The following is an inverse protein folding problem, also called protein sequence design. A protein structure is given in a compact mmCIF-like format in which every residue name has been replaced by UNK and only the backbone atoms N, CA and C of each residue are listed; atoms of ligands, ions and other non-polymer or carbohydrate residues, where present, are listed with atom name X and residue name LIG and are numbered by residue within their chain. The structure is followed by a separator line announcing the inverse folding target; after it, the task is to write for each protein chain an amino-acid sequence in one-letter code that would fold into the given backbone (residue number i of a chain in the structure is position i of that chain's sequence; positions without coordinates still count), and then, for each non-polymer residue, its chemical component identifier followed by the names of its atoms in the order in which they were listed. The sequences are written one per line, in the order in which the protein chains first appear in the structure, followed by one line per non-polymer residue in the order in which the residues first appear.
data_IF_028306048220
#
_entry.id   IF_028306048220
#
_cell.length_a   1.000
_cell.length_b   1.000
_cell.length_c   1.000
_cell.angle_alpha   90.00
_cell.angle_beta   90.00
_cell.angle_gamma   90.00
#
_symmetry.space_group_name_H-M   'P 1'
#
loop_
_entity.id
_entity.type
_entity.pdbx_description
1 polymer ?
#
# COMPACT_ATOMS: atom_id res chain seq x y z
N UNK A 1 -19.65 3.03 -3.43
CA UNK A 1 -18.52 2.85 -4.28
C UNK A 1 -17.72 1.60 -3.89
N UNK A 2 -17.24 0.93 -4.42
CA UNK A 2 -16.20 -0.25 -3.87
C UNK A 2 -14.67 -0.62 -4.64
N UNK A 3 -14.63 0.63 -5.37
CA UNK A 3 -13.49 0.01 -6.28
C UNK A 3 -12.04 0.28 -5.24
N UNK A 4 -11.37 -0.38 -5.92
CA UNK A 4 -9.93 -0.63 -5.16
C UNK A 4 -10.16 -1.47 -3.92
N UNK A 5 -11.11 -2.22 -3.79
CA UNK A 5 -11.41 -3.13 -2.37
C UNK A 5 -11.75 -4.50 -3.13
N UNK A 6 -11.03 -5.58 -2.89
CA UNK A 6 -11.80 -6.87 -2.78
C UNK A 6 -11.28 -8.23 -1.76
N UNK A 7 -12.02 -9.26 -2.18
CA UNK A 7 -11.15 -10.23 -0.74
C UNK A 7 -10.88 -11.33 -2.16
N UNK A 8 -10.18 -12.02 -1.71
CA UNK A 8 -9.89 -13.38 -2.01
C UNK A 8 -9.69 -14.99 -1.33
N UNK A 9 -10.05 -16.09 -1.45
CA UNK A 9 -9.57 -17.15 -0.72
C UNK A 9 -8.39 -17.78 -1.10
N UNK A 10 -6.65 -18.04 -0.52
CA UNK A 10 -5.84 -18.46 -0.74
C UNK A 10 -5.77 -19.67 -1.36
N UNK A 11 -5.05 -19.90 -2.27
CA UNK A 11 -5.22 -21.13 -2.67
C UNK A 11 -4.34 -22.48 -1.83
N UNK A 12 -4.15 -23.36 -2.41
CA UNK A 12 -3.74 -24.62 -1.69
C UNK A 12 -2.42 -24.13 -1.73
N UNK A 13 -1.50 -23.43 -2.13
CA UNK A 13 -0.20 -22.58 -1.43
C UNK A 13 -0.24 -21.72 -0.49
N UNK A 14 -1.22 -21.27 0.03
CA UNK A 14 -1.32 -19.81 0.60
C UNK A 14 -1.63 -18.79 -0.49
N UNK A 15 -1.48 -18.41 -1.51
CA UNK A 15 -1.40 -17.61 -2.16
C UNK A 15 -2.69 -16.57 -2.80
N UNK A 16 -2.84 -15.60 -2.70
CA UNK A 16 -3.53 -14.94 -3.69
C UNK A 16 -2.72 -13.81 -4.35
N UNK A 17 -3.79 -13.61 -5.70
CA UNK A 17 -3.65 -12.29 -6.61
C UNK A 17 -4.99 -11.58 -6.71
N UNK A 18 -4.32 -10.29 -6.20
CA UNK A 18 -5.12 -9.01 -6.93
C UNK A 18 -4.24 -8.10 -7.93
N UNK A 19 -5.61 -8.16 -8.80
CA UNK A 19 -5.01 -6.85 -9.93
C UNK A 19 -5.87 -5.78 -9.32
N UNK A 20 -5.01 -4.60 -9.08
CA UNK A 20 -4.78 -2.83 -9.12
C UNK A 20 -4.37 -2.37 -9.60
N UNK A 21 -4.10 -1.18 -8.98
CA UNK A 21 -3.48 0.34 -10.01
C UNK A 21 -2.05 0.21 -8.74
N UNK A 22 -1.26 0.92 -8.68
CA UNK A 22 -0.45 1.66 -7.61
C UNK A 22 -1.13 2.59 -7.21
N UNK A 23 -1.14 2.56 -5.51
CA UNK A 23 -1.59 3.59 -4.56
C UNK A 23 -1.22 4.68 -5.15
N UNK A 24 -2.22 5.93 -4.70
CA UNK A 24 -2.13 7.30 -4.88
C UNK A 24 -1.41 7.60 -3.59
N UNK A 25 -0.89 9.09 -3.21
CA UNK A 25 -0.47 9.43 -2.05
C UNK A 25 -1.45 10.53 -1.50
N UNK A 26 -1.46 10.53 0.05
CA UNK A 26 -2.47 11.78 0.64
C UNK A 26 -1.32 12.02 1.85
N UNK A 27 -1.50 13.39 2.07
CA UNK A 27 -0.92 14.41 3.26
C UNK A 27 -0.45 13.44 4.35
N UNK A 28 0.32 13.41 5.04
CA UNK A 28 1.04 12.67 6.42
C UNK A 28 0.68 11.19 6.14
N UNK A 29 0.84 10.48 5.34
CA UNK A 29 0.60 9.51 4.83
C UNK A 29 1.67 8.91 3.44
N UNK A 30 3.15 7.59 3.49
CA UNK A 30 3.49 7.45 2.79
C UNK A 30 2.34 6.51 1.42
N UNK A 31 3.05 5.93 0.47
CA UNK A 31 2.43 5.11 -0.14
C UNK A 31 2.09 3.51 0.00
N UNK A 32 0.46 2.80 0.69
CA UNK A 32 0.36 1.91 0.85
C UNK A 32 -0.53 1.12 0.39
N UNK A 33 -0.78 -0.14 0.91
CA UNK A 33 -2.37 -1.20 0.50
C UNK A 33 -2.26 -1.50 1.68
N UNK A 34 -3.63 -1.70 2.20
CA UNK A 34 -4.30 -2.20 3.58
C UNK A 34 -4.57 -3.27 3.12
N UNK A 35 -4.17 -4.44 3.83
CA UNK A 35 -4.94 -5.87 4.07
C UNK A 35 -5.32 -6.54 5.15
N UNK A 36 -6.07 -7.57 4.89
CA UNK A 36 -6.81 -8.00 6.27
C UNK A 36 -6.97 -9.27 5.55
N UNK A 37 -6.21 -10.35 6.93
CA UNK A 37 -6.13 -11.67 6.74
C UNK A 37 -7.25 -12.18 7.89
N UNK A 38 -7.75 -13.18 7.43
CA UNK A 38 -8.75 -14.26 8.36
C UNK A 38 -8.29 -15.39 8.08
N UNK A 39 -7.97 -15.77 9.32
CA UNK A 39 -7.76 -17.48 9.54
C UNK A 39 -8.96 -18.14 9.98
N UNK A 40 -9.74 -18.07 10.56
CA UNK A 40 -10.64 -18.30 10.71
C UNK A 40 -11.84 -17.21 11.27
N UNK A 41 -12.75 -17.31 11.97
CA UNK A 41 -14.12 -16.49 12.54
C UNK A 41 -13.49 -15.79 13.91
N UNK A 42 -12.44 -15.91 14.30
CA UNK A 42 -11.88 -14.94 15.35
C UNK A 42 -10.16 -14.96 15.20
N UNK A 43 -9.91 -15.46 14.27
CA UNK A 43 -8.31 -15.22 14.16
C UNK A 43 -8.17 -14.27 13.17
N UNK A 44 -7.43 -12.78 13.19
CA UNK A 44 -7.16 -11.97 11.78
C UNK A 44 -6.19 -11.06 12.37
N UNK A 45 -5.41 -10.52 11.25
CA UNK A 45 -4.05 -10.26 11.13
C UNK A 45 -4.35 -8.72 10.01
N UNK A 46 -4.26 -7.71 10.60
CA UNK A 46 -4.88 -6.69 9.61
C UNK A 46 -2.77 -5.69 9.66
N UNK A 47 -2.42 -5.37 8.69
CA UNK A 47 -1.63 -5.09 8.28
C UNK A 47 -1.69 -3.96 6.96
N UNK A 48 -0.43 -3.72 6.44
CA UNK A 48 -0.40 -2.54 5.23
C UNK A 48 1.20 -3.09 4.77
N UNK A 49 1.04 -3.10 3.46
CA UNK A 49 2.38 -2.82 2.31
C UNK A 49 2.52 -1.62 1.77
N UNK A 50 4.01 -1.34 2.40
CA UNK A 50 4.92 -0.23 1.73
C UNK A 50 5.47 -0.80 0.66
N UNK A 51 6.35 0.53 -0.09
CA UNK A 51 6.61 0.66 -1.30
C UNK A 51 7.96 1.24 -1.16
N UNK A 52 9.12 0.78 -1.54
CA UNK A 52 10.52 1.75 -1.71
C UNK A 52 10.35 3.19 -2.47
N UNK A 53 10.41 4.23 -1.87
CA UNK A 53 10.69 4.97 -1.69
C UNK A 53 11.00 5.53 -2.99
N UNK A 54 12.23 5.28 -3.45
CA UNK A 54 12.69 5.48 -4.89
C UNK A 54 11.49 5.02 -6.03
N UNK A 55 10.81 4.11 -6.04
CA UNK A 55 9.69 3.55 -6.82
C UNK A 55 8.78 4.30 -7.08
N UNK A 56 7.98 4.49 -5.68
CA UNK A 56 7.46 6.04 -6.03
C UNK A 56 7.26 6.92 -6.27
N UNK A 57 8.27 7.42 -5.79
CA UNK A 57 9.38 8.79 -6.45
C UNK A 57 9.56 8.77 -8.17
N UNK A 58 9.67 7.75 -8.89
CA UNK A 58 10.19 7.47 -10.10
C UNK A 58 8.32 7.19 -10.99
N UNK A 59 7.22 6.86 -10.25
CA UNK A 59 5.87 6.56 -10.54
C UNK A 59 4.85 8.14 -10.45
N UNK A 60 5.54 8.67 -9.28
CA UNK A 60 4.40 9.70 -8.96
C UNK A 60 5.50 11.41 -9.79
N UNK A 61 6.64 10.82 -10.55
CA UNK A 61 7.63 11.88 -11.60
C UNK A 61 7.18 11.71 -12.65
N UNK A 62 6.75 10.26 -13.25
CA UNK A 62 7.12 9.82 -15.41
C UNK A 62 5.48 9.21 -15.23
N UNK A 63 4.55 9.21 -14.86
CA UNK A 63 3.76 7.77 -15.20
C UNK A 63 1.87 8.60 -14.88
N UNK A 64 1.20 8.88 -16.15
CA UNK A 64 0.54 9.41 -16.18
C UNK A 64 -0.94 8.36 -15.82
N UNK A 65 -1.76 8.59 -15.00
CA UNK A 65 -2.25 9.90 -14.61
C UNK A 65 -1.75 10.89 -13.36
N UNK A 66 -0.67 9.62 -12.76
CA UNK A 66 0.34 10.19 -11.35
C UNK A 66 1.06 11.39 -11.42
N UNK A 67 1.95 11.59 -12.61
CA UNK A 67 2.60 12.74 -12.52
C UNK A 67 1.68 14.01 -13.21
N UNK A 68 0.66 13.77 -13.34
CA UNK A 68 -0.43 15.27 -13.61
C UNK A 68 -0.80 15.59 -12.43
N UNK A 69 -1.18 14.69 -11.54
CA UNK A 69 -1.70 14.92 -9.66
C UNK A 69 -0.69 16.54 -9.71
N UNK A 70 -1.46 17.71 -9.46
CA UNK A 70 -1.07 18.76 -8.52
C UNK A 70 -0.37 18.30 -7.35
N UNK A 71 0.73 18.69 -6.57
CA UNK A 71 1.59 18.71 -5.53
C UNK A 71 2.37 17.38 -5.86
N UNK A 72 3.56 17.13 -4.57
CA UNK A 72 4.19 16.41 -4.14
C UNK A 72 3.83 15.12 -2.99
N UNK A 73 4.09 14.56 -3.08
CA UNK A 73 4.03 13.25 -2.03
C UNK A 73 4.62 13.97 -0.80
N UNK A 74 4.25 14.25 0.35
CA UNK A 74 4.96 15.05 1.45
C UNK A 74 5.86 13.97 2.17
N UNK A 75 5.15 12.39 1.97
CA UNK A 75 5.59 11.64 3.42
C UNK A 75 6.48 10.44 2.74
N UNK A 76 7.83 10.42 3.47
CA UNK A 76 8.27 9.01 3.06
C UNK A 76 8.01 7.92 3.85
N UNK A 77 8.72 6.90 3.69
CA UNK A 77 8.46 5.81 4.52
C UNK A 77 8.96 6.19 6.03
N UNK A 78 10.36 6.64 6.04
CA UNK A 78 10.77 7.23 7.43
C UNK A 78 10.25 8.52 7.91
N UNK A 79 9.45 9.23 7.31
CA UNK A 79 8.40 9.98 7.92
C UNK A 79 7.23 9.41 8.60
N UNK A 80 6.23 8.40 7.78
CA UNK A 80 5.23 7.80 8.50
C UNK A 80 5.44 7.43 9.96
N UNK A 81 4.46 7.27 10.68
CA UNK A 81 4.63 7.05 12.00
C UNK A 81 4.12 5.51 11.93
N UNK A 82 3.18 5.14 10.75
CA UNK A 82 2.99 4.00 11.08
C UNK A 82 3.72 3.08 10.00
N UNK A 83 4.31 3.12 9.14
CA UNK A 83 5.81 2.73 8.51
C UNK A 83 6.82 2.27 9.39
N UNK A 84 6.83 3.23 10.27
CA UNK A 84 7.89 3.01 11.00
C UNK A 84 7.72 2.16 12.50
N UNK A 85 6.21 1.92 12.81
CA UNK A 85 6.12 1.12 13.49
C UNK A 85 5.87 -0.43 12.76
N UNK A 86 5.96 -0.63 11.91
CA UNK A 86 5.98 -1.87 10.96
C UNK A 86 7.16 -2.17 10.67
N UNK A 87 7.97 -1.59 11.48
CA UNK A 87 9.72 -2.09 11.74
C UNK A 87 10.47 -1.96 10.40
N UNK A 88 11.81 -2.54 9.96
CA UNK A 88 12.93 -2.00 9.42
C UNK A 88 12.18 -1.85 7.65
N UNK A 89 11.81 -3.40 7.68
CA UNK A 89 11.21 -3.68 5.89
C UNK A 89 10.09 -2.48 5.47
N UNK A 90 9.84 -1.85 6.47
CA UNK A 90 8.68 -1.32 5.94
C UNK A 90 9.34 0.56 6.18
N UNK A 91 10.97 0.23 5.46
CA UNK A 91 11.54 2.02 5.57
C UNK A 91 12.11 1.73 4.25
#
# INVERSE_FOLDING_TARGET
QTFLRGWQKTDESGIVSFATIYPGWYRGRTTHIHFKIFLDDSSTMTGQLFFPDALSDQIFATVPPYAERAGKRDTSNARDGIARRAGPLAQ
#
